data_IF_490329531212
#
_entry.id   IF_490329531212
#
_cell.length_a   1.000
_cell.length_b   1.000
_cell.length_c   1.000
_cell.angle_alpha   90.00
_cell.angle_beta   90.00
_cell.angle_gamma   90.00
#
_symmetry.space_group_name_H-M   'P 1'
#
loop_
_entity.id
_entity.type
_entity.pdbx_description
1 polymer ?
#
# COMPACT_ATOMS: atom_id res chain seq x y z
N UNK A 1 12.16 6.78 -3.35
CA UNK A 1 12.17 5.80 -3.42
C UNK A 1 11.90 5.85 -5.37
N UNK A 2 12.92 4.26 -5.79
CA UNK A 2 12.72 4.34 -7.05
C UNK A 2 10.75 3.97 -7.57
N UNK A 3 10.54 4.46 -8.33
CA UNK A 3 8.97 4.30 -8.88
C UNK A 3 8.65 2.36 -9.03
N UNK A 4 10.27 1.84 -9.91
CA UNK A 4 9.87 0.70 -10.39
C UNK A 4 10.21 -0.45 -9.09
N UNK A 5 11.20 0.14 -8.44
CA UNK A 5 11.40 -0.67 -7.05
C UNK A 5 10.01 -0.94 -6.52
N UNK A 6 9.30 0.34 -5.85
CA UNK A 6 8.18 0.17 -5.05
C UNK A 6 7.09 -0.53 -5.84
N UNK A 7 6.85 -0.64 -7.14
CA UNK A 7 5.92 -1.38 -7.67
C UNK A 7 6.39 -2.90 -7.85
N UNK A 8 7.51 -3.47 -7.65
CA UNK A 8 8.06 -4.53 -8.08
C UNK A 8 7.48 -5.19 -6.26
N UNK A 9 7.82 -4.09 -4.75
CA UNK A 9 7.80 -4.28 -3.91
C UNK A 9 6.18 -4.80 -3.74
N UNK A 10 5.71 -4.19 -4.18
CA UNK A 10 3.66 -4.23 -4.13
C UNK A 10 3.36 -5.36 -4.90
N UNK A 11 3.66 -5.50 -6.12
CA UNK A 11 3.72 -6.98 -6.60
C UNK A 11 3.83 -7.95 -6.16
N UNK A 12 5.18 -8.33 -5.30
CA UNK A 12 5.48 -9.42 -5.00
C UNK A 12 4.90 -9.70 -3.63
N UNK A 13 4.36 -8.07 -2.86
CA UNK A 13 3.36 -8.45 -1.16
C UNK A 13 2.59 -8.60 -1.61
N UNK A 14 1.78 -8.59 -2.99
CA UNK A 14 0.08 -8.90 -3.35
C UNK A 14 0.27 -10.23 -3.01
N UNK A 15 1.04 -11.00 -3.64
CA UNK A 15 1.05 -12.63 -3.85
C UNK A 15 1.22 -12.96 -2.46
N UNK A 16 1.05 -12.46 -1.43
CA UNK A 16 1.25 -12.66 0.28
C UNK A 16 -0.01 -11.93 0.87
N UNK A 17 -1.49 -11.87 0.47
CA UNK A 17 -2.72 -11.33 0.57
C UNK A 17 -2.92 -11.28 1.93
N UNK A 18 -2.57 -12.16 2.82
CA UNK A 18 -2.75 -12.28 4.19
C UNK A 18 -2.59 -11.73 5.26
N UNK A 19 -1.23 -10.90 4.46
CA UNK A 19 -0.66 -9.93 5.22
C UNK A 19 -0.63 -8.03 5.48
N UNK A 20 -0.81 -7.20 6.26
CA UNK A 20 -0.65 -5.74 6.26
C UNK A 20 0.37 -5.43 5.70
N UNK A 21 0.33 -4.01 5.56
CA UNK A 21 1.48 -2.99 5.17
C UNK A 21 1.50 -1.34 5.59
N UNK A 22 2.03 -0.70 5.82
CA UNK A 22 2.13 0.74 6.02
C UNK A 22 2.75 0.79 5.19
N UNK A 23 1.99 1.79 4.36
CA UNK A 23 2.64 3.25 3.18
C UNK A 23 3.06 4.78 3.29
N UNK A 24 3.66 5.21 3.53
CA UNK A 24 3.77 6.00 3.85
C UNK A 24 4.19 7.12 2.08
N UNK A 25 3.25 7.75 2.67
CA UNK A 25 3.57 9.46 0.93
C UNK A 25 4.23 10.48 1.91
N UNK A 26 4.64 11.22 1.12
CA UNK A 26 5.03 12.93 1.60
C UNK A 26 3.91 13.59 2.56
N UNK A 27 2.49 13.36 2.66
CA UNK A 27 1.27 14.03 2.92
C UNK A 27 0.79 13.09 4.01
N UNK A 28 0.61 11.77 4.23
CA UNK A 28 0.28 11.34 4.89
C UNK A 28 0.63 9.16 5.23
N UNK A 29 0.09 8.43 6.32
CA UNK A 29 0.20 7.18 6.48
C UNK A 29 -0.58 6.65 5.97
N UNK A 30 -0.93 5.24 5.68
CA UNK A 30 -1.86 4.23 5.70
C UNK A 30 -1.11 3.13 6.40
N UNK A 31 -2.00 2.87 7.52
CA UNK A 31 -2.04 1.72 8.27
C UNK A 31 -2.64 0.65 8.50
N UNK A 32 -2.32 -0.77 8.28
CA UNK A 32 -3.27 -1.61 8.27
C UNK A 32 -3.80 -2.20 6.88
N UNK A 33 -2.60 -2.04 6.19
CA UNK A 33 -3.81 -1.62 4.56
C UNK A 33 -3.02 -3.15 3.96
N UNK A 34 -4.19 -3.56 3.37
CA UNK A 34 -4.09 -4.52 2.32
C UNK A 34 -4.02 -4.16 0.87
N UNK A 35 -3.40 -4.76 -0.29
CA UNK A 35 -3.14 -4.24 -1.33
C UNK A 35 -4.21 -4.91 -2.46
N UNK A 36 -5.51 -3.89 -3.04
CA UNK A 36 -6.57 -4.87 -3.58
C UNK A 36 -6.23 -4.58 -5.20
N UNK A 37 -6.12 -3.69 -5.72
CA UNK A 37 -5.20 -3.56 -7.27
C UNK A 37 -4.16 -2.70 -7.57
N UNK A 38 -3.34 -3.01 -8.34
CA UNK A 38 -2.20 -2.75 -9.03
C UNK A 38 -2.09 -2.28 -10.41
N UNK A 39 -1.84 -1.36 -10.81
CA UNK A 39 -1.85 -0.43 -12.15
C UNK A 39 0.02 0.01 -12.01
N UNK A 40 0.28 0.31 -13.53
CA UNK A 40 1.68 0.84 -13.57
C UNK A 40 1.67 1.90 -13.08
N UNK A 41 0.84 2.62 -12.50
CA UNK A 41 0.98 4.11 -11.97
C UNK A 41 0.27 4.48 -10.45
N UNK A 42 -0.56 3.38 -10.01
CA UNK A 42 -1.16 3.54 -8.92
C UNK A 42 -1.77 2.52 -8.36
N UNK A 43 -1.44 2.14 -6.71
CA UNK A 43 -2.00 1.17 -6.24
C UNK A 43 -3.48 1.59 -5.36
N UNK A 44 -4.42 0.50 -5.17
CA UNK A 44 -5.76 0.66 -4.31
C UNK A 44 -5.42 -0.12 -3.09
N UNK A 45 -5.92 0.70 -1.88
CA UNK A 45 -5.57 0.03 -0.93
C UNK A 45 -6.57 -0.05 0.22
N UNK A 46 -6.85 -1.41 0.51
CA UNK A 46 -8.11 -1.53 1.55
C UNK A 46 -6.85 -1.03 3.24
N UNK A 47 -7.61 -0.29 3.91
CA UNK A 47 -6.97 -0.07 5.02
C UNK A 47 -8.11 -0.39 6.47
N UNK A 48 -7.53 -1.14 7.46
CA UNK A 48 -8.73 -1.59 8.09
C UNK A 48 -8.35 -0.38 9.81
N UNK A 49 -7.34 0.09 9.93
CA UNK A 49 -7.16 1.13 10.86
C UNK A 49 -8.63 1.54 11.49
N UNK A 50 -10.03 0.73 11.41
CA UNK A 50 -11.48 1.52 12.10
C UNK A 50 -11.86 0.04 11.81
N UNK A 51 -12.06 -0.03 13.21
CA UNK A 51 -12.45 -1.72 13.57
C UNK A 51 -13.84 -1.98 12.88
N UNK A 52 -14.92 -0.82 12.57
CA UNK A 52 -16.22 -1.35 11.88
C UNK A 52 -16.10 -0.93 10.09
N UNK A 53 -15.15 -0.23 10.22
CA UNK A 53 -15.05 0.07 8.59
C UNK A 53 -13.64 0.35 8.00
N UNK A 54 -13.75 -0.32 6.88
CA UNK A 54 -12.30 -0.51 5.71
C UNK A 54 -12.09 0.88 4.83
N UNK A 55 -12.04 1.18 4.38
CA UNK A 55 -11.82 2.28 3.41
C UNK A 55 -10.69 1.83 1.98
N UNK A 56 -11.21 2.12 0.84
CA UNK A 56 -10.54 2.22 -0.29
C UNK A 56 -9.27 3.52 -0.28
N UNK A 57 -8.64 3.68 -0.60
CA UNK A 57 -7.70 4.31 -0.89
C UNK A 57 -6.73 4.18 -2.30
N UNK A 58 -6.69 5.28 -2.88
CA UNK A 58 -5.56 4.94 -4.38
C UNK A 58 -4.66 6.05 -4.09
N UNK A 59 -3.36 5.59 -4.69
CA UNK A 59 -2.39 6.28 -4.00
C UNK A 59 -1.62 6.31 -5.52
N UNK A 60 -1.10 7.52 -5.60
CA UNK A 60 0.01 7.32 -6.86
C UNK A 60 1.35 6.93 -6.55
N UNK A 61 2.04 5.78 -7.25
CA UNK A 61 3.18 5.22 -6.65
C UNK A 61 4.14 6.25 -6.72
N UNK A 62 4.32 7.16 -7.32
CA UNK A 62 5.36 8.23 -7.39
C UNK A 62 5.53 8.65 -6.00
N UNK A 63 4.24 8.79 -5.59
CA UNK A 63 4.09 9.58 -3.69
C UNK A 63 4.46 8.83 -3.36
N UNK A 64 4.60 7.47 -3.15
CA UNK A 64 5.29 6.43 -2.04
C UNK A 64 6.63 7.00 -1.63
N UNK A 65 7.03 7.16 -0.26
CA UNK A 65 8.06 7.48 0.10
C UNK A 65 8.72 6.28 0.88
N UNK A 66 8.16 5.47 1.72
CA UNK A 66 8.54 4.16 2.14
C UNK A 66 7.31 3.22 2.33
N UNK A 67 7.82 1.93 2.67
CA UNK A 67 6.83 0.71 2.28
C UNK A 67 7.35 0.08 4.08
N UNK A 68 6.69 0.07 5.03
CA UNK A 68 6.80 -1.16 6.12
C UNK A 68 5.99 -2.05 5.78
N UNK A 69 6.60 -3.79 6.17
CA UNK A 69 5.80 -4.83 6.66
C UNK A 69 5.75 -4.89 7.57
N UNK A 70 4.47 -5.20 7.96
CA UNK A 70 3.56 -5.75 9.55
C UNK A 70 3.59 -7.22 9.54
N UNK A 71 3.69 -7.77 10.63
CA UNK A 71 3.86 -9.14 10.86
C UNK A 71 3.12 -9.34 11.43
#
# INVERSE_FOLDING_TARGET
MNKVMILAILVAYKAFNDKSLTVVTDDYVVNFAVIDTINNDTVSLLSYANDDNYGRITINIDDITGIQFQK
#
